data_IF_468498911843
#
_entry.id   IF_468498911843
#
_cell.length_a   1.000
_cell.length_b   1.000
_cell.length_c   1.000
_cell.angle_alpha   90.00
_cell.angle_beta   90.00
_cell.angle_gamma   90.00
#
_symmetry.space_group_name_H-M   'P 1'
#
loop_
_entity.id
_entity.type
_entity.pdbx_description
1 polymer ?
#
# COMPACT_ATOMS: atom_id res chain seq x y z
N UNK A 1 17.69 -4.47 5.56
CA UNK A 1 16.73 -3.86 6.02
C UNK A 1 15.79 -4.79 5.39
N UNK A 2 14.84 -5.07 6.45
CA UNK A 2 13.42 -6.31 6.03
C UNK A 2 12.11 -5.49 5.88
N UNK A 3 11.43 -5.41 5.08
CA UNK A 3 10.17 -4.94 5.03
C UNK A 3 9.47 -5.23 6.49
N UNK A 4 8.58 -4.46 6.50
CA UNK A 4 7.57 -4.50 8.11
C UNK A 4 6.61 -6.06 7.26
N UNK A 5 6.30 -5.78 6.17
CA UNK A 5 5.51 -7.27 5.88
C UNK A 5 5.18 -7.11 4.35
N UNK A 6 5.45 -8.89 3.55
CA UNK A 6 5.35 -9.27 2.56
C UNK A 6 3.59 -10.19 2.94
N UNK A 7 3.13 -9.65 1.55
CA UNK A 7 2.21 -9.95 1.69
C UNK A 7 1.87 -11.03 -0.46
N UNK A 8 1.09 -12.08 0.13
CA UNK A 8 0.94 -12.57 -1.53
C UNK A 8 -0.66 -13.29 -1.46
N UNK A 9 -1.35 -12.81 -2.90
CA UNK A 9 -2.82 -13.30 -3.96
C UNK A 9 -2.35 -14.09 -4.88
N UNK A 10 -2.91 -14.92 -4.99
CA UNK A 10 -3.38 -15.76 -6.10
C UNK A 10 -4.82 -15.79 -6.37
N UNK A 11 -4.70 -15.92 -7.63
CA UNK A 11 -6.26 -15.90 -8.32
C UNK A 11 -6.17 -16.40 -9.62
N UNK A 12 -6.92 -16.44 -10.62
CA UNK A 12 -7.51 -17.25 -11.83
C UNK A 12 -6.49 -15.89 -12.49
N UNK A 13 -5.83 -14.81 -12.28
CA UNK A 13 -5.49 -13.97 -13.02
C UNK A 13 -3.58 -14.22 -13.10
N UNK A 14 -3.45 -15.04 -11.86
CA UNK A 14 -2.50 -15.09 -11.50
C UNK A 14 -1.78 -15.10 -10.03
N UNK A 15 -0.29 -14.50 -10.01
CA UNK A 15 0.21 -14.14 -8.27
C UNK A 15 0.63 -12.57 -8.49
N UNK A 16 0.06 -12.53 -7.44
CA UNK A 16 0.51 -10.57 -7.12
C UNK A 16 0.55 -10.85 -5.63
N UNK A 17 1.92 -10.10 -5.14
CA UNK A 17 2.66 -10.08 -3.98
C UNK A 17 2.69 -8.54 -3.89
N UNK A 18 3.06 -7.96 -2.65
CA UNK A 18 2.53 -6.89 -2.24
C UNK A 18 4.52 -6.54 -0.58
N UNK A 19 4.48 -5.47 -0.82
CA UNK A 19 5.75 -5.07 0.22
C UNK A 19 4.48 -4.04 0.90
N UNK A 20 4.68 -3.98 2.07
CA UNK A 20 3.79 -3.55 3.11
C UNK A 20 5.14 -2.71 4.16
N UNK A 21 4.51 -1.45 4.07
CA UNK A 21 5.44 -0.32 5.21
C UNK A 21 4.59 0.48 5.86
N UNK A 22 4.98 0.28 7.30
CA UNK A 22 3.99 0.67 8.19
C UNK A 22 4.82 1.82 8.49
N UNK A 23 3.83 2.85 8.85
CA UNK A 23 4.02 4.64 9.70
C UNK A 23 3.67 4.70 10.70
N UNK A 24 3.58 5.44 11.76
CA UNK A 24 2.77 5.42 12.51
C UNK A 24 1.69 6.34 12.12
N UNK A 25 0.37 6.25 12.73
CA UNK A 25 -1.21 6.26 12.63
C UNK A 25 -1.05 7.42 12.85
N UNK A 26 -0.43 8.09 13.73
CA UNK A 26 -0.16 9.64 14.07
C UNK A 26 0.51 10.54 13.17
N UNK A 27 1.16 10.03 12.10
CA UNK A 27 2.03 10.93 11.05
C UNK A 27 0.80 10.67 9.73
N UNK A 28 1.06 12.18 9.33
CA UNK A 28 0.49 12.34 8.01
C UNK A 28 0.78 11.93 6.66
N UNK A 29 0.52 11.10 5.77
CA UNK A 29 0.73 11.04 4.77
C UNK A 29 0.90 11.92 3.33
N UNK A 30 0.78 13.51 3.48
CA UNK A 30 0.26 14.44 2.87
C UNK A 30 0.56 16.01 3.84
N UNK A 31 0.70 16.57 3.36
CA UNK A 31 0.49 18.03 4.16
C UNK A 31 -0.16 19.34 3.05
N UNK A 32 -0.97 20.34 3.54
CA UNK A 32 -1.52 20.84 2.57
C UNK A 32 -1.03 22.37 3.51
N UNK A 33 -0.38 23.31 2.63
CA UNK A 33 0.16 24.71 2.65
C UNK A 33 -0.45 25.63 1.56
N UNK A 34 -1.69 26.17 2.23
CA UNK A 34 -2.37 27.41 0.98
C UNK A 34 -3.44 26.34 0.23
N UNK A 35 -2.50 26.67 -0.96
CA UNK A 35 -2.69 25.95 -2.39
C UNK A 35 -2.11 24.42 -2.85
N UNK A 36 -1.05 24.47 -2.13
CA UNK A 36 -0.37 23.07 -2.58
C UNK A 36 -0.59 21.64 -1.62
N UNK A 37 -0.52 20.67 -1.91
CA UNK A 37 -1.07 19.91 -1.16
C UNK A 37 0.85 18.95 -1.94
N UNK A 38 1.69 18.27 -0.63
CA UNK A 38 2.66 17.44 -0.80
C UNK A 38 2.63 16.13 -0.02
N UNK A 39 4.12 15.57 -0.16
CA UNK A 39 4.05 14.51 0.50
C UNK A 39 4.46 14.46 1.96
N UNK A 40 3.90 14.37 2.81
CA UNK A 40 4.46 14.68 4.01
C UNK A 40 6.21 14.39 4.56
N UNK A 41 7.02 14.63 5.18
CA UNK A 41 8.51 14.04 5.02
C UNK A 41 8.47 12.19 5.54
N UNK A 42 7.85 12.03 6.35
CA UNK A 42 7.42 10.38 6.94
C UNK A 42 7.17 9.45 5.76
N UNK A 43 6.01 10.18 5.02
CA UNK A 43 5.86 9.67 3.77
C UNK A 43 6.51 9.47 2.71
N UNK A 44 7.69 10.60 2.39
CA UNK A 44 8.50 10.76 1.09
C UNK A 44 9.41 9.32 2.00
N UNK A 45 10.09 9.57 3.11
CA UNK A 45 10.88 8.67 3.86
C UNK A 45 10.03 6.45 3.45
N UNK A 46 9.09 6.87 3.63
CA UNK A 46 8.39 5.33 3.52
C UNK A 46 8.56 4.69 2.00
N UNK A 47 8.16 6.11 1.63
CA UNK A 47 8.32 5.58 -0.43
C UNK A 47 9.53 5.40 -0.71
N UNK A 48 10.59 6.12 -0.11
CA UNK A 48 12.03 5.81 -0.40
C UNK A 48 12.36 4.42 0.00
N UNK A 49 11.79 4.01 1.35
CA UNK A 49 11.87 2.76 1.50
C UNK A 49 11.36 1.36 0.62
N UNK A 50 9.93 1.89 0.41
CA UNK A 50 9.64 0.60 -0.46
C UNK A 50 10.25 0.80 -1.73
N UNK A 51 10.84 1.82 -2.70
CA UNK A 51 11.15 1.61 -3.68
C UNK A 51 12.71 0.70 -3.76
N UNK A 52 13.49 0.68 -2.16
CA UNK A 52 14.51 0.24 -2.05
C UNK A 52 14.10 -1.38 -1.36
N UNK A 53 12.83 -1.42 -0.70
CA UNK A 53 12.43 -3.09 -0.86
C UNK A 53 12.40 -3.73 -2.40
N UNK A 54 11.30 -2.69 -3.32
CA UNK A 54 10.46 -3.34 -4.25
C UNK A 54 11.57 -3.88 -5.24
N UNK A 55 12.79 -3.11 -5.21
CA UNK A 55 14.41 -3.03 -6.32
C UNK A 55 14.86 -4.29 -5.87
N UNK A 56 15.38 -4.19 -4.27
CA UNK A 56 15.66 -5.51 -3.71
C UNK A 56 15.29 -6.52 -4.18
N UNK A 57 13.70 -6.85 -4.10
CA UNK A 57 12.66 -7.94 -3.84
C UNK A 57 13.29 -8.35 -5.94
N UNK A 58 12.88 -7.44 -6.59
CA UNK A 58 13.31 -7.55 -7.88
C UNK A 58 14.87 -8.31 -8.31
N UNK A 59 15.75 -7.73 -7.70
CA UNK A 59 17.14 -8.64 -7.68
C UNK A 59 17.05 -9.87 -7.45
N UNK A 60 16.28 -10.53 -6.29
CA UNK A 60 16.29 -11.72 -5.99
C UNK A 60 15.19 -12.59 -6.73
N UNK A 61 14.06 -11.89 -7.05
CA UNK A 61 13.53 -12.40 -8.24
C UNK A 61 13.96 -13.48 -9.24
N UNK A 62 14.86 -12.65 -9.92
CA UNK A 62 15.53 -13.41 -11.10
C UNK A 62 15.57 -14.71 -10.81
N UNK A 63 16.70 -15.45 -9.74
CA UNK A 63 17.20 -16.33 -9.38
C UNK A 63 15.45 -17.52 -8.82
N UNK A 64 14.45 -16.86 -7.96
CA UNK A 64 13.35 -17.63 -7.67
C UNK A 64 12.46 -18.18 -8.34
N UNK A 65 12.15 -17.18 -10.05
CA UNK A 65 11.44 -16.95 -10.99
C UNK A 65 12.33 -18.67 -11.93
N UNK A 66 13.36 -18.21 -12.23
CA UNK A 66 13.83 -19.03 -13.04
C UNK A 66 14.53 -20.74 -12.70
N UNK A 67 15.31 -20.32 -11.21
CA UNK A 67 14.78 -21.66 -10.52
C UNK A 67 13.65 -22.95 -10.29
N UNK A 68 12.71 -21.86 -9.84
CA UNK A 68 11.43 -22.68 -9.37
C UNK A 68 10.27 -22.88 -9.93
N UNK A 69 10.73 -21.96 -11.07
CA UNK A 69 9.61 -22.06 -12.32
C UNK A 69 8.78 -21.24 -12.22
N UNK A 70 8.36 -20.15 -11.38
CA UNK A 70 7.09 -19.41 -10.56
C UNK A 70 7.32 -18.23 -11.72
N UNK A 71 6.82 -18.74 -12.88
CA UNK A 71 7.11 -18.02 -14.19
C UNK A 71 5.86 -16.63 -14.07
N UNK A 72 4.93 -16.64 -12.76
CA UNK A 72 4.35 -15.47 -12.78
C UNK A 72 4.86 -14.47 -11.24
N UNK A 73 5.78 -14.86 -10.89
CA UNK A 73 6.42 -14.00 -9.90
C UNK A 73 7.15 -12.81 -10.74
N UNK A 74 6.61 -11.98 -10.58
CA UNK A 74 6.61 -10.40 -11.51
C UNK A 74 6.82 -9.09 -9.66
N UNK A 75 7.71 -8.51 -10.14
CA UNK A 75 7.59 -7.30 -9.54
C UNK A 75 6.81 -7.02 -7.99
N UNK A 76 7.41 -6.84 -7.08
CA UNK A 76 6.11 -6.63 -5.97
C UNK A 76 5.53 -5.03 -6.00
N UNK A 77 4.18 -4.75 -5.69
CA UNK A 77 3.54 -3.66 -5.58
C UNK A 77 4.49 -3.56 -4.22
N UNK A 78 4.09 -1.83 -3.98
CA UNK A 78 4.25 -1.43 -2.62
C UNK A 78 2.99 -0.76 -1.66
N UNK A 79 2.87 -0.97 -1.33
CA UNK A 79 1.76 -0.18 -0.04
C UNK A 79 2.55 0.47 1.16
N UNK A 80 2.30 1.90 1.32
CA UNK A 80 2.57 2.80 2.67
C UNK A 80 1.02 2.84 3.05
N UNK A 81 1.53 2.31 4.20
CA UNK A 81 -0.10 2.24 5.71
C UNK A 81 0.32 3.75 6.36
N UNK A 82 -0.06 4.70 6.48
CA UNK A 82 0.06 5.91 7.20
C UNK A 82 -1.09 6.92 7.19
N UNK A 83 -1.18 7.40 8.50
CA UNK A 83 -1.99 8.52 8.77
C UNK A 83 -3.12 7.63 9.26
N UNK A 84 -4.05 8.37 10.27
CA UNK A 84 -5.18 8.23 10.69
C UNK A 84 -6.54 8.81 10.28
N UNK A 85 -7.27 8.72 9.29
CA UNK A 85 -8.21 9.57 8.49
C UNK A 85 -8.69 11.14 8.60
N UNK A 86 -7.69 12.03 9.32
CA UNK A 86 -7.78 13.06 9.93
C UNK A 86 -7.52 13.56 7.82
N UNK A 87 -6.79 13.39 7.42
CA UNK A 87 -6.93 13.88 6.22
C UNK A 87 -7.72 13.34 4.97
N UNK A 88 -8.64 12.25 5.69
CA UNK A 88 -9.94 12.58 4.69
C UNK A 88 -11.06 13.43 5.14
N UNK A 89 -10.84 14.21 5.41
CA UNK A 89 -11.63 15.37 5.94
C UNK A 89 -11.18 16.71 4.61
N UNK A 90 -10.12 16.11 4.60
CA UNK A 90 -9.58 17.58 3.67
C UNK A 90 -9.87 17.27 2.14
N UNK A 91 -10.63 17.91 1.42
CA UNK A 91 -11.28 17.32 -0.06
C UNK A 91 -9.91 17.79 -1.07
N UNK A 92 -8.93 18.55 -0.62
CA UNK A 92 -7.90 19.02 -1.67
C UNK A 92 -6.82 17.45 -1.49
N UNK A 93 -6.53 17.12 -0.07
CA UNK A 93 -5.72 15.86 0.38
C UNK A 93 -5.93 14.63 -0.63
N UNK A 94 -7.73 14.60 -0.01
CA UNK A 94 -8.23 13.61 -0.58
C UNK A 94 -7.85 13.63 -2.00
N UNK A 95 -8.41 14.35 -3.14
CA UNK A 95 -8.28 14.67 -4.50
C UNK A 95 -6.35 14.40 -4.91
N UNK A 96 -5.64 14.92 -4.56
CA UNK A 96 -4.22 15.09 -4.70
C UNK A 96 -4.30 13.36 -4.34
N UNK A 97 -4.14 12.61 -3.31
CA UNK A 97 -3.87 11.40 -3.31
C UNK A 97 -4.70 10.74 -4.11
N UNK A 98 -5.52 10.46 -4.31
CA UNK A 98 -6.43 9.88 -5.49
C UNK A 98 -5.41 10.14 -6.58
N UNK A 99 -5.26 11.38 -7.19
CA UNK A 99 -4.42 11.85 -8.12
C UNK A 99 -2.98 10.79 -8.35
N UNK A 100 -2.58 11.56 -7.05
CA UNK A 100 -1.39 10.74 -7.17
C UNK A 100 -1.07 8.73 -6.87
N UNK A 101 -2.19 8.08 -6.49
CA UNK A 101 -2.18 6.41 -6.21
C UNK A 101 -2.24 6.09 -8.32
N UNK A 102 -3.26 6.97 -8.50
CA UNK A 102 -3.86 6.80 -9.91
C UNK A 102 -2.46 7.09 -11.20
N UNK A 103 -1.59 7.82 -10.61
CA UNK A 103 -0.29 8.06 -11.61
C UNK A 103 1.14 6.81 -10.60
N UNK A 104 0.69 6.12 -9.77
CA UNK A 104 2.15 6.07 -9.01
C UNK A 104 1.09 4.37 -9.23
N UNK A 105 0.59 3.38 -9.95
CA UNK A 105 -0.15 1.85 -9.21
C UNK A 105 0.65 1.15 -9.14
N UNK A 106 2.13 1.19 -9.21
CA UNK A 106 2.94 0.45 -8.51
C UNK A 106 3.26 0.28 -7.29
N UNK A 107 2.97 2.00 -6.44
CA UNK A 107 3.13 2.30 -4.90
C UNK A 107 2.00 3.37 -4.40
N UNK A 108 1.30 2.37 -3.37
CA UNK A 108 0.05 2.80 -3.54
C UNK A 108 -0.27 3.83 -1.87
N UNK A 109 -0.72 4.35 -1.45
CA UNK A 109 -0.27 5.25 -0.01
C UNK A 109 -1.75 4.98 0.73
N UNK A 110 -2.12 4.54 1.59
CA UNK A 110 -3.32 4.08 1.97
C UNK A 110 -3.38 4.52 3.43
N UNK A 111 -4.54 4.73 4.14
CA UNK A 111 -4.95 5.22 5.58
C UNK A 111 -5.29 4.03 6.08
N UNK A 112 -4.76 3.92 7.59
CA UNK A 112 -5.57 2.93 8.53
C UNK A 112 -6.85 3.60 8.52
N UNK A 113 -7.67 4.21 8.87
CA UNK A 113 -9.08 4.75 8.46
C UNK A 113 -9.44 3.46 7.60
N UNK A 114 -8.85 3.49 6.01
CA UNK A 114 -9.05 3.10 5.21
C UNK A 114 -9.40 1.21 4.95
N UNK A 115 -7.92 0.67 5.53
CA UNK A 115 -8.15 0.00 6.00
C UNK A 115 -8.71 -0.64 6.90
N UNK A 116 -9.46 0.31 8.09
CA UNK A 116 -10.45 -0.35 8.71
C UNK A 116 -11.86 -0.89 8.27
N UNK A 117 -12.50 0.74 7.80
CA UNK A 117 -13.07 0.76 7.50
C UNK A 117 -13.13 -1.08 6.41
N UNK A 118 -12.55 -1.22 5.39
CA UNK A 118 -12.64 -2.33 4.82
C UNK A 118 -12.81 -3.80 5.42
N UNK A 119 -11.78 -3.57 6.56
CA UNK A 119 -12.21 -4.95 7.53
C UNK A 119 -13.47 -5.17 8.33
N UNK A 120 -13.89 -4.06 8.68
CA UNK A 120 -15.70 -3.74 9.15
C UNK A 120 -16.32 -4.00 8.12
N UNK A 121 -16.25 -3.69 6.95
CA UNK A 121 -17.11 -4.14 5.67
C UNK A 121 -17.34 -5.82 5.58
N UNK A 122 -16.25 -6.00 5.36
CA UNK A 122 -15.53 -7.61 4.88
C UNK A 122 -16.07 -8.91 6.38
N UNK A 123 -15.94 -8.45 7.50
CA UNK A 123 -16.95 -9.03 8.77
C UNK A 123 -17.85 -9.07 8.75
N UNK A 124 -18.67 -7.96 8.75
CA UNK A 124 -20.26 -7.68 8.32
C UNK A 124 -20.67 -8.27 7.54
N UNK A 125 -19.89 -8.50 6.15
CA UNK A 125 -20.51 -9.10 5.00
C UNK A 125 -20.51 -10.99 5.42
N UNK A 126 -19.41 -11.05 6.18
CA UNK A 126 -19.50 -12.46 6.72
C UNK A 126 -20.00 -12.97 7.80
N UNK A 127 -20.97 -12.03 8.63
CA UNK A 127 -21.85 -12.31 9.25
C UNK A 127 -22.90 -12.75 9.03
N UNK A 128 -23.19 -11.69 7.26
CA UNK A 128 -24.18 -11.85 6.58
C UNK A 128 -24.49 -13.01 6.49
N UNK A 129 -23.63 -13.65 5.57
CA UNK A 129 -23.60 -15.10 5.10
C UNK A 129 -23.71 -16.03 5.61
N UNK A 130 -23.53 -16.19 7.58
CA UNK A 130 -23.32 -17.18 8.41
C UNK A 130 -24.37 -16.99 9.30
N UNK A 131 -26.09 -17.11 8.29
CA UNK A 131 -27.16 -16.80 9.03
C UNK A 131 -27.24 -18.21 10.03
N UNK A 132 -28.09 -17.61 11.28
CA UNK A 132 -27.84 -17.89 12.54
C UNK A 132 -28.01 -19.36 12.81
#
# INVERSE_FOLDING_TARGET
MIPDYVMAGANSDGVSWYILELKGANHNGFVSRGKRVYLSNEANKGICQLMNYIDASARSQGYLRDELRLNGYREPNGILLIGNGDEAENDQIQAFKGAWNRMNPRVQIVSYARLLRVVETKLDSKKANQGP
#
